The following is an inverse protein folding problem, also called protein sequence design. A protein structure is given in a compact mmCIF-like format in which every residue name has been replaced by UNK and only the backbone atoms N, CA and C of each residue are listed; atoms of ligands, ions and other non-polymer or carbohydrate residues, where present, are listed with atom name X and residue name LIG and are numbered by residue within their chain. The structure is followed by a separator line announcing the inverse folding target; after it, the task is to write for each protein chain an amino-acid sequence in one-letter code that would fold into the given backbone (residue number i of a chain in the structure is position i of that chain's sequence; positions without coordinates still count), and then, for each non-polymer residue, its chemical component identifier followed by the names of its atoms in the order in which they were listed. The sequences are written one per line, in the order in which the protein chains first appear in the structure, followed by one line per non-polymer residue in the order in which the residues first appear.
data_IF_397841802169
#
_entry.id   IF_397841802169
#
_cell.length_a   1.000
_cell.length_b   1.000
_cell.length_c   1.000
_cell.angle_alpha   90.00
_cell.angle_beta   90.00
_cell.angle_gamma   90.00
#
_symmetry.space_group_name_H-M   'P 1'
#
loop_
_entity.id
_entity.type
_entity.pdbx_description
1 polymer ?
#
# COMPACT_ATOMS: atom_id res chain seq x y z
N UNK A 1 -8.45 30.78 -24.50
CA UNK A 1 -7.71 30.29 -23.09
C UNK A 1 -6.33 30.44 -23.17
N UNK A 2 -5.86 30.96 -22.02
CA UNK A 2 -4.70 31.07 -21.81
C UNK A 2 -4.15 29.63 -21.51
N UNK A 3 -2.56 29.68 -22.32
CA UNK A 3 -1.67 28.63 -22.32
C UNK A 3 -1.51 28.08 -20.57
N UNK A 4 -1.25 29.00 -19.50
CA UNK A 4 -1.34 28.83 -18.07
C UNK A 4 -2.63 27.85 -17.89
N UNK A 5 -3.91 28.17 -18.19
CA UNK A 5 -5.29 27.68 -17.63
C UNK A 5 -5.08 26.22 -17.86
N UNK A 6 -4.66 25.92 -19.37
CA UNK A 6 -4.37 24.81 -19.97
C UNK A 6 -3.27 23.57 -19.25
N UNK A 7 -2.12 24.48 -19.13
CA UNK A 7 -1.58 23.24 -18.34
C UNK A 7 -1.79 22.94 -17.05
N UNK A 8 -2.45 23.95 -16.06
CA UNK A 8 -2.95 24.01 -14.64
C UNK A 8 -4.29 22.77 -14.67
N UNK A 9 -4.71 22.57 -15.34
CA UNK A 9 -6.06 21.52 -15.94
C UNK A 9 -5.13 20.37 -16.11
N UNK A 10 -4.65 20.16 -16.87
CA UNK A 10 -3.87 18.91 -17.74
C UNK A 10 -3.29 18.40 -16.72
N UNK A 11 -2.15 19.06 -15.55
CA UNK A 11 -1.26 18.74 -14.37
C UNK A 11 -2.21 18.52 -13.50
N UNK A 12 -3.89 19.06 -12.96
CA UNK A 12 -4.31 18.44 -12.56
C UNK A 12 -5.15 17.34 -12.59
N UNK A 13 -5.46 16.96 -13.65
CA UNK A 13 -6.34 15.95 -14.12
C UNK A 13 -5.04 14.78 -14.00
N UNK A 14 -4.07 14.57 -13.80
CA UNK A 14 -2.57 14.11 -14.07
C UNK A 14 -2.66 13.60 -12.66
N UNK A 15 -2.63 14.50 -11.88
CA UNK A 15 -2.59 14.29 -10.52
C UNK A 15 -3.60 13.87 -10.04
N UNK A 16 -4.94 13.64 -10.08
CA UNK A 16 -6.44 12.74 -10.26
C UNK A 16 -6.04 11.11 -10.67
N UNK A 17 -5.36 11.10 -12.01
CA UNK A 17 -5.70 10.39 -12.70
C UNK A 17 -4.03 9.00 -11.75
N UNK A 18 -3.66 9.73 -11.36
CA UNK A 18 -2.23 9.26 -10.41
C UNK A 18 -2.56 8.80 -9.03
N UNK A 19 -3.40 9.80 -8.34
CA UNK A 19 -4.12 9.31 -6.99
C UNK A 19 -5.08 8.28 -7.15
N UNK A 20 -5.66 7.81 -7.92
CA UNK A 20 -7.03 6.87 -8.53
C UNK A 20 -6.25 6.09 -8.63
N UNK A 21 -5.15 5.98 -9.65
CA UNK A 21 -4.41 4.66 -10.09
C UNK A 21 -3.26 4.11 -9.19
N UNK A 22 -2.87 5.12 -8.03
CA UNK A 22 -2.25 4.76 -6.46
C UNK A 22 -2.99 3.58 -5.81
N UNK A 23 -4.55 4.40 -5.49
CA UNK A 23 -5.49 3.32 -4.68
C UNK A 23 -6.20 2.50 -5.28
N UNK A 24 -6.45 1.95 -6.49
CA UNK A 24 -6.41 1.03 -6.89
C UNK A 24 -5.28 -0.12 -6.87
N UNK A 25 -3.89 0.13 -7.33
CA UNK A 25 -3.44 -0.19 -7.58
C UNK A 25 -2.77 -1.02 -5.85
N UNK A 26 -2.99 0.19 -4.76
CA UNK A 26 -2.94 -0.65 -3.29
C UNK A 26 -3.86 -1.75 -3.25
N UNK A 27 -5.18 -1.34 -3.13
CA UNK A 27 -5.99 -2.25 -3.47
C UNK A 27 -5.51 -3.43 -3.87
N UNK A 28 -5.43 -3.79 -4.45
CA UNK A 28 -5.04 -5.02 -5.94
C UNK A 28 -3.90 -5.35 -4.86
N UNK A 29 -2.54 -4.63 -4.60
CA UNK A 29 -1.98 -5.74 -4.05
C UNK A 29 -2.10 -6.06 -2.52
N UNK A 30 -3.30 -5.57 -1.49
CA UNK A 30 -4.07 -5.98 -0.35
C UNK A 30 -5.22 -7.01 -0.55
N UNK A 31 -5.27 -7.30 -1.90
CA UNK A 31 -6.04 -8.51 -2.24
C UNK A 31 -5.12 -10.03 -1.90
N UNK A 32 -3.95 -9.52 -1.47
CA UNK A 32 -3.22 -10.41 -1.25
C UNK A 32 -3.54 -11.70 0.08
N UNK A 33 -4.70 -11.64 0.81
CA UNK A 33 -5.22 -12.00 1.75
C UNK A 33 -5.00 -11.51 3.51
N UNK A 34 -5.52 -12.03 4.10
CA UNK A 34 -5.54 -11.48 5.34
C UNK A 34 -3.72 -11.83 5.77
N UNK A 35 -2.92 -10.72 6.26
CA UNK A 35 -2.09 -10.57 7.11
C UNK A 35 -1.48 -11.94 8.10
N UNK A 36 -1.69 -12.79 7.82
CA UNK A 36 -1.42 -13.63 9.90
C UNK A 36 -0.17 -13.67 10.21
N UNK A 37 -1.11 -13.50 11.72
CA UNK A 37 0.07 -12.78 12.51
C UNK A 37 1.11 -13.93 12.78
N UNK A 38 2.33 -12.76 12.88
CA UNK A 38 3.72 -13.65 12.90
C UNK A 38 2.97 -14.97 13.84
N UNK A 39 3.98 -16.52 13.71
CA UNK A 39 3.97 -17.50 14.73
C UNK A 39 4.47 -16.90 15.86
N UNK A 40 3.46 -17.30 16.98
CA UNK A 40 3.97 -16.91 18.37
C UNK A 40 4.24 -18.22 19.07
N UNK A 41 4.60 -18.91 18.46
CA UNK A 41 5.26 -20.14 19.02
C UNK A 41 6.69 -20.08 19.92
N UNK A 42 6.48 -19.88 21.04
CA UNK A 42 7.14 -19.68 22.03
C UNK A 42 7.81 -20.86 21.96
N UNK A 43 7.60 -22.06 21.93
CA UNK A 43 8.51 -23.82 22.39
C UNK A 43 10.12 -23.47 22.01
N UNK A 44 10.67 -22.83 21.28
CA UNK A 44 12.21 -22.72 21.23
C UNK A 44 12.54 -22.09 22.44
N UNK A 45 12.05 -20.97 22.79
CA UNK A 45 12.12 -20.44 24.15
C UNK A 45 12.31 -20.84 25.12
N UNK A 46 11.15 -22.10 25.53
CA UNK A 46 10.66 -22.74 26.29
C UNK A 46 11.74 -24.09 26.31
N UNK A 47 12.19 -24.39 25.56
CA UNK A 47 13.44 -25.32 25.36
C UNK A 47 14.81 -24.80 26.01
N UNK A 48 14.79 -23.74 25.83
CA UNK A 48 16.24 -23.17 26.20
C UNK A 48 16.26 -22.86 27.93
N UNK A 49 15.18 -23.11 28.34
CA UNK A 49 15.17 -22.17 29.78
C UNK A 49 15.36 -23.82 30.52
N UNK A 50 14.77 -25.12 29.79
CA UNK A 50 14.33 -26.16 30.64
C UNK A 50 15.58 -27.07 30.62
N UNK A 51 16.47 -26.76 29.92
CA UNK A 51 17.82 -27.57 30.45
C UNK A 51 19.08 -26.99 31.03
#
# INVERSE_FOLDING_TARGET
MNRSKWVAIVTGAIALLLSFGYLLLVQLLDFRGEMLPAPIDLSLLQNLFIV
#
